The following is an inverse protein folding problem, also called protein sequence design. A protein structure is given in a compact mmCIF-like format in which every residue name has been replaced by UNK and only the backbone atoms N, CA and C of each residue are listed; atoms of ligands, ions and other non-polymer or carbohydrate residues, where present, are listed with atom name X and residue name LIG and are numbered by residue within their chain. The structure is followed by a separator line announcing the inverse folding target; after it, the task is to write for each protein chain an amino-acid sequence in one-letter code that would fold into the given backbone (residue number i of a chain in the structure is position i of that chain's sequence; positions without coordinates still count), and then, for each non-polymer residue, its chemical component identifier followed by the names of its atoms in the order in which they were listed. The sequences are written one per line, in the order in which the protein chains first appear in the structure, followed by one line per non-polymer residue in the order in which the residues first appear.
data_IF_463305706813
#
_entry.id   IF_463305706813
#
_cell.length_a   1.000
_cell.length_b   1.000
_cell.length_c   1.000
_cell.angle_alpha   90.00
_cell.angle_beta   90.00
_cell.angle_gamma   90.00
#
_symmetry.space_group_name_H-M   'P 1'
#
loop_
_entity.id
_entity.type
_entity.pdbx_description
1 polymer ?
#
# COMPACT_ATOMS: atom_id res chain seq x y z
N UNK A 1 -103.37 -17.76 -19.50
CA UNK A 1 -104.16 -18.33 -19.90
C UNK A 1 -104.35 -19.18 -21.38
N UNK A 2 -103.73 -20.57 -21.50
CA UNK A 2 -104.92 -21.41 -20.67
C UNK A 2 -103.61 -22.16 -19.49
N UNK A 3 -103.91 -22.23 -18.67
CA UNK A 3 -103.52 -23.58 -17.64
C UNK A 3 -104.53 -24.94 -17.65
N UNK A 4 -103.43 -26.40 -17.84
CA UNK A 4 -103.91 -27.69 -18.18
C UNK A 4 -102.65 -27.93 -17.94
N UNK A 5 -103.23 -28.70 -15.87
CA UNK A 5 -102.07 -29.64 -15.09
C UNK A 5 -102.96 -31.03 -14.82
N UNK A 6 -102.22 -31.90 -15.76
CA UNK A 6 -101.68 -33.39 -15.82
C UNK A 6 -100.89 -34.21 -14.99
N UNK A 7 -100.79 -34.59 -13.28
CA UNK A 7 -100.32 -35.29 -12.69
C UNK A 7 -99.37 -36.55 -13.82
N UNK A 8 -98.24 -36.30 -14.06
CA UNK A 8 -97.43 -37.56 -14.40
C UNK A 8 -97.18 -36.88 -16.04
N UNK A 9 -97.71 -36.02 -16.72
CA UNK A 9 -97.27 -35.93 -17.84
C UNK A 9 -97.80 -34.23 -18.24
N UNK A 10 -96.70 -33.00 -17.31
CA UNK A 10 -96.80 -31.55 -17.03
C UNK A 10 -95.75 -31.14 -18.53
N UNK A 11 -96.13 -31.18 -19.85
CA UNK A 11 -95.38 -31.02 -20.62
C UNK A 11 -95.09 -29.36 -20.94
N UNK A 12 -94.54 -28.36 -20.32
CA UNK A 12 -93.56 -27.62 -20.66
C UNK A 12 -92.23 -28.22 -20.94
N UNK A 13 -92.05 -28.47 -21.97
CA UNK A 13 -90.92 -28.69 -21.97
C UNK A 13 -90.00 -27.50 -22.17
N UNK A 14 -89.13 -27.40 -20.96
CA UNK A 14 -88.96 -25.89 -20.62
C UNK A 14 -87.51 -26.46 -21.18
N UNK A 15 -87.48 -25.92 -22.72
CA UNK A 15 -86.49 -26.07 -23.65
C UNK A 15 -85.39 -25.68 -22.69
N UNK A 16 -85.25 -24.58 -22.82
CA UNK A 16 -84.15 -23.58 -22.20
C UNK A 16 -83.34 -24.84 -20.56
N UNK A 17 -84.27 -25.38 -19.99
CA UNK A 17 -83.73 -25.91 -18.87
C UNK A 17 -83.08 -27.32 -19.34
N UNK A 18 -83.90 -27.70 -20.26
CA UNK A 18 -83.11 -29.30 -20.62
C UNK A 18 -82.19 -28.88 -21.49
N UNK A 19 -81.93 -27.97 -22.45
CA UNK A 19 -80.36 -27.66 -23.09
C UNK A 19 -79.20 -27.04 -22.29
N UNK A 20 -80.42 -26.35 -20.88
CA UNK A 20 -78.66 -26.14 -19.64
C UNK A 20 -78.87 -27.57 -18.79
N UNK A 21 -79.28 -28.22 -18.91
CA UNK A 21 -79.52 -30.06 -18.22
C UNK A 21 -78.26 -30.67 -18.89
N UNK A 22 -78.18 -30.65 -20.35
CA UNK A 22 -77.57 -31.46 -21.20
C UNK A 22 -76.41 -30.78 -21.43
N UNK A 23 -76.67 -29.17 -21.52
CA UNK A 23 -74.89 -28.84 -21.67
C UNK A 23 -74.08 -28.72 -20.37
N UNK A 24 -74.76 -28.82 -19.23
CA UNK A 24 -74.18 -28.75 -17.81
C UNK A 24 -73.60 -30.74 -17.67
N UNK A 25 -74.33 -31.66 -18.67
CA UNK A 25 -73.97 -32.79 -18.46
C UNK A 25 -72.48 -32.73 -19.30
N UNK A 26 -72.43 -32.10 -20.91
CA UNK A 26 -70.97 -32.13 -21.38
C UNK A 26 -70.17 -31.35 -21.18
N UNK A 27 -70.90 -30.07 -20.62
CA UNK A 27 -69.42 -29.53 -19.77
C UNK A 27 -68.53 -30.37 -18.97
N UNK A 28 -69.22 -31.53 -17.91
CA UNK A 28 -68.40 -32.59 -17.19
C UNK A 28 -67.58 -32.44 -17.60
N UNK A 29 -66.68 -33.43 -18.81
CA UNK A 29 -65.17 -33.09 -19.06
C UNK A 29 -64.60 -32.21 -19.28
N UNK A 30 -65.12 -30.98 -19.47
CA UNK A 30 -64.82 -29.33 -19.45
C UNK A 30 -64.09 -29.56 -17.78
N UNK A 31 -65.23 -29.67 -17.03
CA UNK A 31 -64.89 -29.15 -15.70
C UNK A 31 -63.86 -30.10 -15.28
N UNK A 32 -63.88 -31.35 -15.24
CA UNK A 32 -62.60 -32.28 -14.87
C UNK A 32 -61.30 -31.79 -15.33
N UNK A 33 -61.30 -31.29 -16.48
CA UNK A 33 -60.08 -31.03 -17.28
C UNK A 33 -59.80 -29.78 -16.81
N UNK A 34 -60.58 -28.75 -16.65
CA UNK A 34 -60.08 -27.08 -15.89
C UNK A 34 -59.50 -28.06 -14.09
N UNK A 35 -60.32 -28.46 -13.44
CA UNK A 35 -59.76 -29.08 -12.00
C UNK A 35 -58.62 -29.75 -12.50
N UNK A 36 -58.30 -31.19 -12.92
CA UNK A 36 -56.89 -31.42 -13.15
C UNK A 36 -55.99 -30.01 -13.53
N UNK A 37 -55.86 -29.51 -14.72
CA UNK A 37 -55.44 -28.08 -15.07
C UNK A 37 -54.71 -27.40 -13.87
N UNK A 38 -55.88 -27.09 -12.92
CA UNK A 38 -55.79 -26.58 -11.69
C UNK A 38 -55.05 -27.34 -11.04
N UNK A 39 -55.14 -28.66 -10.68
CA UNK A 39 -53.81 -29.68 -9.76
C UNK A 39 -52.59 -29.67 -10.23
N UNK A 40 -52.57 -29.72 -11.43
CA UNK A 40 -51.48 -29.74 -12.34
C UNK A 40 -50.40 -28.18 -12.42
N UNK A 41 -51.13 -27.49 -12.13
CA UNK A 41 -50.42 -25.26 -11.71
C UNK A 41 -50.13 -25.67 -10.30
N UNK A 42 -50.39 -26.20 -9.34
CA UNK A 42 -50.43 -26.25 -8.37
C UNK A 42 -49.42 -27.07 -8.14
N UNK A 43 -49.29 -28.59 -8.22
CA UNK A 43 -48.35 -29.00 -8.25
C UNK A 43 -46.81 -28.59 -8.89
N UNK A 44 -47.06 -27.73 -10.04
CA UNK A 44 -45.93 -27.19 -10.72
C UNK A 44 -45.13 -26.15 -9.51
N UNK A 45 -46.33 -25.33 -8.84
CA UNK A 45 -46.27 -24.21 -8.00
C UNK A 45 -45.03 -24.98 -6.36
N UNK A 46 -45.38 -26.00 -6.14
CA UNK A 46 -44.98 -26.69 -4.51
C UNK A 46 -43.65 -27.41 -5.42
N UNK A 47 -43.51 -27.78 -6.65
CA UNK A 47 -42.11 -28.11 -7.51
C UNK A 47 -40.99 -27.14 -7.28
N UNK A 48 -41.71 -26.00 -8.00
CA UNK A 48 -40.97 -24.65 -8.36
C UNK A 48 -39.79 -24.28 -6.67
N UNK A 49 -40.86 -24.41 -5.76
CA UNK A 49 -40.69 -23.57 -4.47
C UNK A 49 -39.92 -25.22 -3.60
N UNK A 50 -40.33 -26.18 -3.96
CA UNK A 50 -39.13 -27.20 -3.47
C UNK A 50 -37.70 -26.99 -4.53
N UNK A 51 -37.59 -26.42 -5.69
CA UNK A 51 -36.29 -26.66 -6.33
C UNK A 51 -35.67 -25.41 -5.60
N UNK A 52 -36.26 -23.82 -5.33
CA UNK A 52 -36.03 -22.89 -4.84
C UNK A 52 -35.29 -23.13 -3.30
N UNK A 53 -35.98 -24.45 -2.69
CA UNK A 53 -35.57 -24.51 -0.99
C UNK A 53 -33.97 -25.11 -2.01
N UNK A 54 -34.26 -26.48 -1.97
CA UNK A 54 -32.94 -26.74 -2.61
C UNK A 54 -31.58 -26.36 -3.37
N UNK A 55 -32.17 -24.92 -4.04
CA UNK A 55 -31.05 -24.43 -4.07
C UNK A 55 -30.45 -23.28 -3.22
N UNK A 56 -31.46 -22.82 -2.46
CA UNK A 56 -30.84 -21.68 -1.34
C UNK A 56 -29.92 -23.24 -0.36
N UNK A 57 -30.64 -24.23 0.05
CA UNK A 57 -29.61 -24.92 0.84
C UNK A 57 -28.06 -25.40 0.26
N UNK A 58 -27.92 -25.74 -1.28
CA UNK A 58 -26.91 -26.10 -1.95
C UNK A 58 -26.53 -24.64 -1.77
N UNK A 59 -26.78 -23.31 -1.96
CA UNK A 59 -26.12 -22.03 -1.76
C UNK A 59 -25.21 -21.96 -0.31
N UNK A 60 -26.41 -22.41 0.61
CA UNK A 60 -25.82 -22.25 2.20
C UNK A 60 -24.80 -23.51 2.42
N UNK A 61 -24.70 -24.50 1.85
CA UNK A 61 -24.08 -25.44 1.51
C UNK A 61 -22.51 -24.98 1.21
N UNK A 62 -22.52 -24.04 -0.23
CA UNK A 62 -21.08 -24.17 -0.53
C UNK A 62 -21.02 -23.13 0.50
N UNK A 63 -21.32 -21.99 0.94
CA UNK A 63 -20.69 -21.13 2.14
C UNK A 63 -20.36 -21.60 2.98
N UNK A 64 -20.56 -22.68 3.45
CA UNK A 64 -19.81 -23.30 4.72
C UNK A 64 -18.67 -24.19 4.46
N UNK A 65 -18.60 -24.75 3.26
CA UNK A 65 -17.70 -26.08 2.92
C UNK A 65 -16.95 -25.78 1.57
N UNK A 66 -17.19 -24.86 1.38
CA UNK A 66 -17.04 -24.42 -0.33
C UNK A 66 -15.62 -23.38 -0.14
N UNK A 67 -15.05 -22.89 -1.10
CA UNK A 67 -13.88 -22.04 -1.19
C UNK A 67 -14.11 -20.57 -0.51
N UNK A 68 -15.35 -20.52 -0.62
CA UNK A 68 -15.72 -19.43 0.10
C UNK A 68 -16.08 -19.17 1.87
N UNK A 69 -15.56 -20.38 2.29
CA UNK A 69 -16.09 -21.09 4.02
C UNK A 69 -14.62 -19.85 4.78
N UNK A 70 -15.82 -19.67 5.76
CA UNK A 70 -14.84 -18.25 6.93
C UNK A 70 -14.03 -18.83 7.62
N UNK A 71 -14.17 -20.18 7.77
CA UNK A 71 -13.46 -20.78 8.81
C UNK A 71 -11.76 -21.33 8.78
N UNK A 72 -11.22 -20.66 7.23
CA UNK A 72 -9.73 -20.53 7.26
C UNK A 72 -9.68 -19.56 7.17
N UNK A 73 -10.23 -18.02 7.28
CA UNK A 73 -9.84 -16.97 7.35
C UNK A 73 -9.35 -15.99 8.69
N UNK A 74 -8.34 -15.69 9.13
CA UNK A 74 -6.95 -14.83 9.70
C UNK A 74 -7.24 -13.29 9.98
N UNK A 75 -7.49 -13.24 11.30
CA UNK A 75 -7.78 -11.67 11.27
C UNK A 75 -6.86 -11.71 11.89
N UNK A 76 -5.94 -10.15 11.56
CA UNK A 76 -5.38 -9.15 11.97
C UNK A 76 -5.41 -8.38 12.97
N UNK A 77 -4.82 -8.12 13.98
CA UNK A 77 -5.28 -7.30 15.04
C UNK A 77 -3.84 -6.65 15.10
N UNK A 78 -4.20 -5.02 15.60
CA UNK A 78 -3.20 -4.32 15.72
C UNK A 78 -3.31 -3.48 17.05
N UNK A 79 -2.19 -3.19 17.52
CA UNK A 79 -2.40 -2.43 19.06
C UNK A 79 -3.15 -0.91 19.12
N UNK A 80 -2.81 -0.40 17.47
CA UNK A 80 -3.57 0.69 17.54
C UNK A 80 -3.79 0.84 15.77
N UNK A 81 -5.22 0.68 15.64
CA UNK A 81 -5.69 0.84 14.51
C UNK A 81 -5.87 1.94 13.77
N UNK A 82 -5.13 3.09 14.82
CA UNK A 82 -5.49 4.70 13.98
C UNK A 82 -4.50 4.63 13.50
N UNK A 83 -3.25 3.84 13.65
CA UNK A 83 -1.99 4.23 12.89
C UNK A 83 -1.44 2.72 11.71
N UNK A 84 -2.07 1.78 12.39
CA UNK A 84 -1.86 0.71 11.44
C UNK A 84 -2.68 -0.36 11.17
N UNK A 85 -3.46 -0.85 9.93
CA UNK A 85 -4.51 -1.90 9.51
C UNK A 85 -3.75 -2.85 9.24
N UNK A 86 -4.24 -4.07 9.39
CA UNK A 86 -3.65 -5.44 8.83
C UNK A 86 -5.12 -5.60 8.10
N UNK A 87 -4.69 -6.26 6.83
CA UNK A 87 -5.44 -7.68 6.37
C UNK A 87 -4.92 -8.50 6.01
N UNK A 88 -4.97 -9.96 6.81
CA UNK A 88 -4.30 -10.65 6.20
C UNK A 88 -4.88 -12.16 5.52
N UNK A 89 -4.04 -12.77 4.61
CA UNK A 89 -4.86 -13.94 3.89
C UNK A 89 -5.13 -14.96 4.59
N UNK A 90 -5.57 -16.13 4.07
CA UNK A 90 -6.08 -17.48 4.37
C UNK A 90 -4.94 -18.08 4.96
N UNK A 91 -3.65 -17.97 4.25
CA UNK A 91 -2.49 -18.76 3.93
C UNK A 91 -1.34 -17.87 4.66
N UNK A 92 -2.02 -17.03 5.51
CA UNK A 92 -0.86 -16.09 6.51
C UNK A 92 -0.73 -17.35 7.37
N UNK A 93 0.58 -17.09 7.80
CA UNK A 93 0.76 -17.99 9.46
C UNK A 93 0.45 -17.02 10.80
N UNK A 94 0.34 -17.75 11.46
CA UNK A 94 -0.27 -17.26 12.42
C UNK A 94 1.22 -16.77 13.38
N UNK A 95 0.99 -15.15 13.83
CA UNK A 95 2.16 -14.96 14.01
C UNK A 95 2.11 -13.12 15.13
N UNK A 96 3.17 -12.97 15.86
CA UNK A 96 2.90 -11.77 16.67
C UNK A 96 4.17 -10.79 15.93
N UNK A 97 4.12 -9.40 15.38
CA UNK A 97 5.24 -8.80 14.87
C UNK A 97 5.26 -7.73 15.74
N UNK A 98 6.39 -7.14 16.38
CA UNK A 98 6.19 -5.51 16.74
C UNK A 98 7.10 -4.73 15.73
N UNK A 99 6.24 -3.39 15.52
CA UNK A 99 5.68 -2.48 14.39
C UNK A 99 6.56 -1.32 14.92
N UNK A 100 7.25 -0.71 14.55
CA UNK A 100 7.40 0.71 14.48
C UNK A 100 7.54 1.71 13.73
N UNK A 101 6.92 2.99 13.78
CA UNK A 101 6.41 3.82 12.95
C UNK A 101 7.46 4.74 12.96
N UNK A 102 8.28 4.73 12.32
CA UNK A 102 9.26 6.13 12.12
C UNK A 102 8.88 7.44 11.19
N UNK A 103 8.31 7.21 10.05
CA UNK A 103 8.08 8.18 9.10
C UNK A 103 6.93 7.36 8.22
N UNK A 104 5.98 7.98 7.73
CA UNK A 104 4.78 7.77 6.95
C UNK A 104 5.38 8.36 5.48
N UNK A 105 5.29 7.39 4.50
CA UNK A 105 5.56 7.71 2.98
C UNK A 105 4.58 9.37 2.94
N UNK A 106 4.97 10.18 2.37
CA UNK A 106 4.24 11.85 1.95
C UNK A 106 4.38 11.24 0.02
N UNK A 107 3.77 12.37 -0.59
CA UNK A 107 3.51 12.76 -2.09
C UNK A 107 4.35 13.51 -1.25
N UNK A 108 5.42 13.67 -2.71
CA UNK A 108 5.95 15.28 -3.03
C UNK A 108 4.90 16.35 -3.36
N UNK A 109 5.58 17.66 -3.15
CA UNK A 109 4.21 18.80 -3.31
C UNK A 109 5.65 19.81 -3.37
N UNK A 110 4.82 20.51 -4.18
CA UNK A 110 5.01 22.08 -4.95
C UNK A 110 4.29 22.65 -4.67
N UNK A 111 4.60 23.66 -3.89
CA UNK A 111 3.52 24.87 -4.09
C UNK A 111 4.01 26.61 -4.30
N UNK A 112 3.11 26.96 -5.38
CA UNK A 112 3.67 28.59 -5.74
C UNK A 112 3.59 29.25 -4.06
N UNK A 113 4.06 30.44 -4.40
CA UNK A 113 3.73 31.68 -3.77
C UNK A 113 2.61 32.24 -4.01
N UNK A 114 2.19 33.32 -3.16
CA UNK A 114 0.92 33.77 -3.48
C UNK A 114 0.62 34.94 -4.88
N UNK A 115 0.25 34.03 -5.62
CA UNK A 115 -0.31 34.81 -7.12
C UNK A 115 -1.22 35.56 -6.63
N UNK A 116 -1.50 36.57 -7.62
CA UNK A 116 -2.44 37.15 -8.36
C UNK A 116 -3.73 36.34 -8.33
N UNK A 117 -5.19 36.66 -8.07
CA UNK A 117 -6.39 36.07 -8.16
C UNK A 117 -6.66 35.51 -9.99
N UNK A 118 -6.30 37.03 -10.62
CA UNK A 118 -6.26 36.84 -12.33
C UNK A 118 -5.20 36.53 -13.05
N UNK A 119 -3.91 35.58 -12.02
CA UNK A 119 -2.94 35.57 -12.93
C UNK A 119 -2.98 34.55 -14.18
N UNK A 120 -2.52 34.83 -14.98
CA UNK A 120 -2.78 33.98 -16.23
C UNK A 120 -1.05 33.63 -16.61
N UNK A 121 -1.51 32.34 -16.76
CA UNK A 121 -0.22 31.02 -16.99
C UNK A 121 0.30 31.46 -18.66
N UNK A 122 1.36 31.49 -19.04
CA UNK A 122 1.57 31.62 -20.52
C UNK A 122 1.46 30.24 -21.19
N UNK A 123 1.26 30.74 -22.59
CA UNK A 123 1.42 29.74 -23.42
C UNK A 123 2.05 28.93 -23.94
N UNK A 124 2.87 27.62 -23.70
CA UNK A 124 3.86 26.71 -23.61
C UNK A 124 3.38 25.31 -23.42
N UNK A 125 4.74 24.75 -23.18
CA UNK A 125 4.78 23.17 -23.03
C UNK A 125 5.54 22.81 -22.01
N UNK A 126 4.93 22.23 -20.93
CA UNK A 126 4.98 22.23 -19.43
C UNK A 126 5.15 21.01 -19.52
N UNK A 127 6.38 20.01 -19.13
CA UNK A 127 7.02 18.86 -18.61
C UNK A 127 6.62 18.58 -17.45
N UNK A 128 6.64 17.40 -16.62
CA UNK A 128 6.68 17.04 -15.40
C UNK A 128 6.63 15.42 -15.57
N UNK A 129 7.95 15.40 -14.34
CA UNK A 129 7.93 13.36 -14.08
C UNK A 129 7.96 13.52 -12.77
N UNK A 130 7.28 11.94 -12.28
CA UNK A 130 7.27 11.79 -10.95
C UNK A 130 8.05 10.08 -11.13
N UNK A 131 9.26 10.34 -10.64
CA UNK A 131 10.19 9.08 -10.71
C UNK A 131 10.40 9.23 -12.11
N UNK A 132 11.03 7.75 -12.83
CA UNK A 132 10.76 7.35 -14.29
C UNK A 132 9.58 7.88 -15.12
N UNK A 133 8.25 8.02 -14.98
CA UNK A 133 7.47 8.59 -15.74
C UNK A 133 7.23 9.96 -16.00
N UNK A 134 7.32 9.99 -17.43
CA UNK A 134 7.24 11.00 -17.82
C UNK A 134 5.62 11.82 -18.24
N UNK A 135 5.38 13.05 -18.41
CA UNK A 135 3.84 13.83 -18.55
C UNK A 135 4.56 15.33 -19.31
N UNK A 136 4.07 15.68 -20.46
CA UNK A 136 4.16 16.98 -21.02
C UNK A 136 2.99 17.39 -21.16
N UNK A 137 2.51 18.85 -20.98
CA UNK A 137 1.23 19.35 -21.43
C UNK A 137 1.53 20.23 -22.36
N UNK A 138 1.29 20.27 -23.43
CA UNK A 138 0.79 21.64 -24.37
C UNK A 138 0.00 22.04 -23.97
N UNK A 139 -0.09 24.06 -22.90
CA UNK A 139 -1.21 24.63 -22.71
C UNK A 139 -1.03 25.92 -23.49
N UNK A 140 -2.31 26.33 -23.90
CA UNK A 140 -2.86 27.26 -24.78
C UNK A 140 -2.44 29.42 -24.50
N UNK A 141 -2.25 29.28 -22.76
CA UNK A 141 -2.20 29.96 -21.97
C UNK A 141 -3.40 30.20 -21.21
N UNK A 142 -3.81 30.70 -20.16
CA UNK A 142 -5.25 31.27 -19.62
C UNK A 142 -5.16 31.45 -18.07
N UNK A 143 -5.96 31.16 -16.99
CA UNK A 143 -6.56 30.70 -16.06
C UNK A 143 -5.31 29.77 -15.26
N UNK A 144 -4.96 30.17 -13.99
CA UNK A 144 -4.50 28.92 -13.23
C UNK A 144 -5.23 27.83 -12.91
N UNK A 145 -6.33 28.04 -12.72
CA UNK A 145 -7.53 26.81 -12.86
C UNK A 145 -7.63 26.17 -13.56
N UNK A 146 -7.56 26.43 -15.26
CA UNK A 146 -7.67 25.55 -16.18
C UNK A 146 -6.43 25.15 -16.43
N UNK A 147 -5.24 25.54 -15.96
CA UNK A 147 -3.94 24.90 -16.15
C UNK A 147 -4.02 23.92 -15.09
N UNK A 148 -4.68 23.82 -13.60
CA UNK A 148 -4.08 23.13 -12.97
C UNK A 148 -5.16 21.38 -13.12
N UNK A 149 -6.64 22.05 -13.35
CA UNK A 149 -7.85 20.71 -13.91
C UNK A 149 -6.68 20.48 -15.21
N UNK A 150 -6.07 20.96 -16.05
CA UNK A 150 -5.73 19.98 -17.12
C UNK A 150 -4.41 19.19 -16.69
N UNK A 151 -3.62 19.59 -16.02
CA UNK A 151 -2.77 19.03 -15.33
C UNK A 151 -3.15 17.28 -15.02
N UNK A 152 -4.43 18.13 -14.21
CA UNK A 152 -4.71 16.74 -12.81
C UNK A 152 -5.74 15.62 -13.93
N UNK A 153 -6.57 15.98 -15.19
CA UNK A 153 -6.96 15.50 -16.05
C UNK A 153 -5.78 14.38 -17.22
N UNK A 154 -5.33 15.50 -17.45
CA UNK A 154 -4.41 14.52 -18.54
C UNK A 154 -3.26 13.89 -18.09
N UNK A 155 -2.88 13.57 -16.43
CA UNK A 155 -1.74 13.54 -16.80
C UNK A 155 -1.56 11.68 -16.43
N UNK A 156 -2.99 11.55 -16.23
CA UNK A 156 -3.67 9.82 -16.41
C UNK A 156 -3.39 9.61 -14.32
N UNK A 157 -3.37 10.15 -13.93
CA UNK A 157 -2.91 9.64 -12.58
C UNK A 157 -1.60 9.32 -11.99
N UNK A 158 -0.76 10.26 -12.55
CA UNK A 158 0.65 11.23 -12.72
C UNK A 158 0.40 12.03 -10.91
N UNK A 159 -0.09 13.02 -11.49
CA UNK A 159 -0.04 13.98 -10.88
C UNK A 159 -1.71 14.92 -9.94
N UNK A 160 -1.33 15.52 -9.70
CA UNK A 160 -2.73 16.24 -9.01
C UNK A 160 -2.21 17.66 -9.25
N UNK A 161 -2.97 18.57 -9.65
CA UNK A 161 -2.96 19.92 -9.29
C UNK A 161 -3.78 20.73 -8.87
N UNK A 162 -3.69 21.77 -7.87
CA UNK A 162 -5.02 22.38 -6.69
C UNK A 162 -4.61 23.13 -7.15
N UNK A 163 -5.78 24.46 -7.21
CA UNK A 163 -5.34 26.15 -7.40
C UNK A 163 -6.81 26.19 -5.73
N UNK A 164 -5.64 26.86 -4.55
CA UNK A 164 -6.39 27.14 -3.79
C UNK A 164 -6.33 28.81 -3.35
N UNK A 165 -7.31 29.86 -2.97
CA UNK A 165 -7.83 31.21 -3.10
C UNK A 165 -6.39 31.12 -1.16
N UNK A 166 -6.01 32.45 -1.56
CA UNK A 166 -5.33 32.19 -0.09
C UNK A 166 -5.77 33.48 0.79
N UNK A 167 -5.90 34.57 -0.26
CA UNK A 167 -6.68 35.94 0.68
C UNK A 167 -7.72 36.10 -0.74
N UNK A 168 -8.20 37.14 -0.35
CA UNK A 168 -9.56 37.76 -1.14
C UNK A 168 -8.74 38.00 -2.67
N UNK A 169 -8.04 38.55 -2.95
CA UNK A 169 -7.21 39.01 -4.07
C UNK A 169 -5.23 37.82 -4.39
N UNK A 170 -5.73 36.89 -3.93
CA UNK A 170 -4.47 35.78 -4.03
C UNK A 170 -5.04 34.84 -4.04
N UNK A 171 -4.28 33.51 -4.50
CA UNK A 171 -4.35 32.09 -4.77
C UNK A 171 -3.00 31.38 -4.99
N UNK A 172 -2.82 30.53 -4.90
CA UNK A 172 -1.64 29.58 -4.51
C UNK A 172 -2.21 28.04 -5.63
N UNK A 173 -0.85 27.48 -6.56
CA UNK A 173 -1.12 26.35 -7.07
C UNK A 173 -0.33 25.36 -5.86
N UNK A 174 -0.89 24.53 -5.85
CA UNK A 174 -0.53 23.01 -4.96
C UNK A 174 -0.32 21.94 -6.22
N UNK A 175 0.81 21.83 -6.49
CA UNK A 175 1.15 20.14 -7.68
C UNK A 175 1.91 19.17 -6.66
N UNK A 176 1.04 17.75 -6.50
CA UNK A 176 0.95 17.23 -5.56
C UNK A 176 1.47 15.36 -6.64
N UNK A 177 2.16 14.76 -6.24
CA UNK A 177 2.15 13.60 -6.85
C UNK A 177 1.13 12.26 -6.44
N UNK A 178 0.47 11.70 -7.05
CA UNK A 178 0.00 10.71 -6.86
C UNK A 178 0.26 9.27 -5.24
N UNK A 179 1.44 9.38 -5.94
CA UNK A 179 1.98 8.48 -5.73
C UNK A 179 3.06 8.70 -4.30
N UNK A 180 3.47 8.13 -3.14
CA UNK A 180 4.33 8.52 -2.35
C UNK A 180 5.49 8.12 -2.47
N UNK A 181 6.68 8.24 -1.38
CA UNK A 181 7.55 7.78 -1.42
C UNK A 181 8.78 8.30 -2.27
N UNK A 182 9.96 8.46 -1.93
CA UNK A 182 11.26 9.05 -2.68
C UNK A 182 11.45 8.77 -3.88
N UNK A 183 10.78 7.48 -4.79
CA UNK A 183 11.48 7.16 -5.64
C UNK A 183 10.28 7.65 -6.91
N UNK A 184 8.86 8.33 -6.38
CA UNK A 184 8.14 9.16 -6.89
C UNK A 184 8.09 10.74 -6.78
N UNK A 185 9.40 11.45 -7.14
CA UNK A 185 9.88 12.53 -6.87
C UNK A 185 9.50 13.51 -8.20
N UNK A 186 8.77 15.01 -8.10
CA UNK A 186 8.08 15.56 -8.56
C UNK A 186 9.64 16.36 -9.22
N UNK A 187 9.49 16.29 -10.52
CA UNK A 187 10.41 16.94 -11.45
C UNK A 187 9.51 17.72 -12.72
N UNK A 188 10.18 19.24 -12.82
CA UNK A 188 9.76 19.95 -13.70
C UNK A 188 10.72 20.17 -14.60
N UNK A 189 10.35 20.38 -16.16
CA UNK A 189 11.04 20.04 -17.29
C UNK A 189 10.24 21.40 -18.46
N UNK A 190 11.40 21.57 -18.93
CA UNK A 190 10.97 22.66 -20.08
C UNK A 190 9.90 23.72 -19.51
N UNK A 191 9.11 24.40 -20.08
CA UNK A 191 8.31 25.95 -19.95
C UNK A 191 7.90 25.83 -18.28
N UNK A 192 7.78 24.67 -17.53
CA UNK A 192 7.46 24.15 -16.41
C UNK A 192 8.53 24.42 -15.44
N UNK A 193 9.87 24.37 -15.65
CA UNK A 193 10.61 25.26 -14.70
C UNK A 193 10.88 26.77 -14.73
N UNK A 194 11.05 26.94 -16.32
CA UNK A 194 10.71 28.61 -15.83
C UNK A 194 9.38 29.34 -15.47
N UNK A 195 8.06 28.63 -15.64
CA UNK A 195 6.83 29.01 -14.27
C UNK A 195 7.12 28.56 -13.13
N UNK A 196 7.54 27.62 -12.55
CA UNK A 196 7.97 27.00 -11.23
C UNK A 196 8.93 28.34 -10.54
N UNK A 197 9.86 28.95 -11.14
CA UNK A 197 10.79 29.59 -10.91
C UNK A 197 9.64 30.95 -10.87
N UNK A 198 9.29 31.59 -12.04
CA UNK A 198 8.45 33.01 -11.94
C UNK A 198 7.77 32.51 -11.17
N UNK A 199 6.83 31.82 -10.62
CA UNK A 199 5.11 31.64 -9.52
C UNK A 199 6.17 31.27 -8.28
N UNK A 200 7.34 31.48 -7.95
CA UNK A 200 7.93 31.26 -6.71
C UNK A 200 7.60 30.28 -6.35
N UNK A 201 7.62 28.64 -6.84
CA UNK A 201 7.41 27.43 -7.04
C UNK A 201 8.79 27.10 -6.36
N UNK A 202 9.46 27.65 -7.54
CA UNK A 202 11.11 27.00 -7.48
C UNK A 202 12.07 27.93 -6.68
N UNK A 203 12.55 27.71 -6.28
CA UNK A 203 13.86 28.70 -5.89
C UNK A 203 15.23 28.18 -6.68
N UNK A 204 15.61 28.54 -7.07
CA UNK A 204 17.24 28.82 -7.92
C UNK A 204 18.33 28.55 -6.82
N UNK A 205 18.73 27.14 -6.43
CA UNK A 205 19.65 26.66 -5.61
C UNK A 205 21.09 26.89 -6.73
N UNK A 206 21.97 27.91 -5.55
CA UNK A 206 23.69 27.54 -6.67
C UNK A 206 24.34 26.66 -5.91
N UNK A 207 23.81 25.24 -5.95
CA UNK A 207 24.32 23.89 -5.68
C UNK A 207 25.67 23.59 -5.81
N UNK A 208 26.80 23.74 -4.90
CA UNK A 208 28.43 23.25 -5.37
C UNK A 208 28.82 21.91 -4.49
N UNK A 209 28.33 20.57 -5.08
CA UNK A 209 28.99 19.56 -4.80
C UNK A 209 30.86 19.58 -5.55
N UNK A 210 31.55 19.08 -4.53
CA UNK A 210 32.97 19.01 -4.77
C UNK A 210 33.41 17.71 -4.09
N UNK A 211 33.64 16.47 -4.89
CA UNK A 211 34.77 15.41 -4.55
C UNK A 211 35.93 15.73 -4.04
N UNK A 212 36.22 15.64 -2.94
CA UNK A 212 37.79 15.43 -2.45
C UNK A 212 38.34 13.96 -2.64
N UNK A 213 39.29 13.98 -4.10
CA UNK A 213 40.36 13.20 -3.54
C UNK A 213 40.81 12.83 -2.75
N UNK A 214 41.08 11.56 -1.64
CA UNK A 214 41.74 11.34 -0.66
C UNK A 214 43.40 10.86 -1.17
N UNK A 215 44.56 11.52 -0.79
CA UNK A 215 45.67 11.41 -2.22
C UNK A 215 46.55 12.28 -1.11
N UNK A 216 47.82 11.92 -1.11
CA UNK A 216 49.44 12.72 -0.70
C UNK A 216 49.34 13.68 -0.74
N UNK A 217 49.12 14.38 -1.67
CA UNK A 217 48.50 16.22 -2.17
C UNK A 217 47.23 16.82 -1.23
N UNK A 218 46.06 16.33 -1.23
CA UNK A 218 44.99 17.03 -0.42
C UNK A 218 44.60 16.63 1.14
N UNK A 219 45.95 15.18 1.36
CA UNK A 219 46.19 15.35 2.93
C UNK A 219 47.13 15.60 3.49
N UNK A 220 46.69 16.62 4.74
CA UNK A 220 48.04 17.50 5.42
C UNK A 220 47.69 17.38 6.82
N UNK A 221 48.72 17.20 7.76
CA UNK A 221 48.68 17.00 9.13
C UNK A 221 47.68 18.32 9.65
N UNK A 222 46.92 17.76 10.93
CA UNK A 222 46.36 18.22 11.83
C UNK A 222 46.94 19.29 12.74
N UNK A 223 47.09 18.37 14.01
CA UNK A 223 48.34 18.59 15.04
C UNK A 223 49.22 17.76 14.99
N UNK A 224 49.69 16.52 14.50
CA UNK A 224 49.96 15.80 15.01
C UNK A 224 50.69 15.56 13.53
N UNK A 225 52.09 14.97 12.86
CA UNK A 225 53.20 15.01 11.84
C UNK A 225 52.42 13.55 11.20
N UNK A 226 52.41 13.59 9.52
CA UNK A 226 51.32 12.86 8.75
C UNK A 226 53.47 11.30 8.98
N UNK A 227 52.73 10.29 9.55
CA UNK A 227 53.16 8.90 9.81
C UNK A 227 52.91 8.12 8.65
N UNK A 228 53.76 7.53 8.06
CA UNK A 228 53.29 6.23 7.19
C UNK A 228 52.83 4.64 8.48
N UNK A 229 53.35 4.58 9.10
CA UNK A 229 52.49 3.94 9.83
C UNK A 229 51.30 4.14 10.85
N UNK A 230 51.11 5.51 10.94
CA UNK A 230 49.73 5.53 11.45
C UNK A 230 48.27 6.38 10.38
N UNK A 231 48.51 6.50 9.06
CA UNK A 231 48.19 7.13 7.89
C UNK A 231 48.56 6.66 6.95
N UNK A 232 48.04 5.44 5.96
CA UNK A 232 47.95 4.91 4.68
C UNK A 232 46.65 5.36 3.80
N UNK A 233 47.23 5.86 2.63
CA UNK A 233 46.04 6.27 1.42
C UNK A 233 46.38 5.58 0.38
N UNK A 234 45.34 5.20 -0.04
CA UNK A 234 45.10 3.73 -1.10
C UNK A 234 43.98 4.18 -1.73
N UNK A 235 43.60 4.26 -3.15
CA UNK A 235 42.73 4.34 -3.80
C UNK A 235 41.29 5.23 -3.42
N UNK A 236 41.52 6.09 -3.03
CA UNK A 236 40.40 7.31 -2.32
C UNK A 236 40.05 6.85 -0.84
N UNK A 237 40.82 6.20 -0.40
CA UNK A 237 40.61 5.68 0.91
C UNK A 237 41.57 6.19 1.67
N UNK A 238 41.45 6.21 2.85
CA UNK A 238 42.56 6.89 3.55
C UNK A 238 42.33 5.86 5.14
N UNK A 239 43.06 5.16 5.53
CA UNK A 239 43.32 4.59 6.69
C UNK A 239 43.69 5.21 7.75
N UNK A 240 43.39 5.38 9.03
CA UNK A 240 43.85 5.89 10.43
C UNK A 240 44.05 5.11 11.55
N UNK A 241 45.37 4.82 11.74
CA UNK A 241 45.13 3.65 12.96
C UNK A 241 44.20 4.76 14.14
N UNK A 242 44.33 4.11 15.67
CA UNK A 242 44.12 4.67 16.64
C UNK A 242 44.61 5.78 17.12
N UNK A 243 44.09 7.07 16.85
CA UNK A 243 44.68 8.10 17.52
C UNK A 243 45.72 9.58 16.15
N UNK A 244 45.72 8.23 15.66
CA UNK A 244 45.99 9.79 14.21
C UNK A 244 44.89 10.72 13.76
N UNK A 245 45.28 11.82 12.93
CA UNK A 245 44.49 12.52 12.12
C UNK A 245 45.07 13.59 11.18
N UNK A 246 44.28 13.71 10.60
CA UNK A 246 44.51 14.37 9.61
C UNK A 246 43.45 15.40 8.99
N UNK A 247 44.19 16.67 8.51
CA UNK A 247 43.68 17.64 7.50
C UNK A 247 42.64 17.70 6.02
N UNK A 248 41.60 17.98 5.67
CA UNK A 248 41.64 18.10 4.12
C UNK A 248 41.32 19.62 4.07
N UNK A 249 41.87 20.41 3.63
CA UNK A 249 41.87 21.73 3.45
C UNK A 249 41.09 21.68 2.06
N UNK A 250 40.19 22.97 2.42
CA UNK A 250 38.73 23.39 1.23
C UNK A 250 40.25 24.53 0.51
N UNK A 251 40.66 23.92 -0.79
CA UNK A 251 41.63 24.75 -1.13
C UNK A 251 41.20 25.61 -2.18
N UNK A 252 39.38 26.18 -2.00
CA UNK A 252 38.68 27.62 -2.03
C UNK A 252 38.03 27.77 -1.57
N UNK A 253 38.13 29.66 -1.42
CA UNK A 253 37.04 29.83 -0.59
C UNK A 253 35.66 29.66 -1.20
N UNK A 254 34.34 29.00 -0.55
CA UNK A 254 33.57 28.77 -1.17
C UNK A 254 32.74 29.93 -0.83
N UNK A 255 32.04 30.45 -1.78
CA UNK A 255 31.16 31.79 -1.51
C UNK A 255 29.89 31.16 -0.95
N UNK A 256 29.91 30.91 -0.09
CA UNK A 256 28.84 30.71 1.11
C UNK A 256 27.64 31.68 1.13
N UNK A 257 26.50 31.48 0.38
CA UNK A 257 25.07 32.56 0.36
C UNK A 257 24.59 32.34 1.86
N UNK A 258 23.99 33.56 2.09
CA UNK A 258 23.57 33.67 3.34
C UNK A 258 22.22 32.52 3.18
N UNK A 259 22.04 31.77 4.35
CA UNK A 259 21.31 30.38 4.83
C UNK A 259 21.81 29.30 4.25
N UNK A 260 22.97 29.13 3.53
CA UNK A 260 23.32 27.44 3.26
C UNK A 260 23.79 26.71 4.16
N UNK A 261 23.43 25.78 4.30
CA UNK A 261 23.50 24.71 5.04
C UNK A 261 25.15 23.88 4.11
N UNK A 262 26.36 23.52 4.84
CA UNK A 262 27.33 23.08 4.89
C UNK A 262 26.81 21.13 5.20
N UNK A 263 26.74 20.15 4.20
CA UNK A 263 26.78 18.97 4.37
C UNK A 263 27.94 17.88 3.98
N UNK A 264 28.11 16.89 4.70
CA UNK A 264 29.38 16.18 4.61
C UNK A 264 29.36 15.01 4.74
N UNK A 265 29.16 13.84 3.51
CA UNK A 265 29.06 12.65 3.81
C UNK A 265 30.59 11.98 3.66
N UNK A 266 30.68 11.03 4.40
CA UNK A 266 31.59 9.97 4.58
C UNK A 266 31.34 9.07 4.70
N UNK A 267 31.95 7.93 4.01
CA UNK A 267 32.31 6.47 4.92
C UNK A 267 33.03 5.67 5.85
N UNK A 268 32.97 5.81 6.78
CA UNK A 268 33.91 5.06 8.15
C UNK A 268 33.49 3.19 7.88
N UNK A 269 34.42 2.28 7.88
CA UNK A 269 34.31 1.31 7.92
C UNK A 269 35.59 1.07 9.33
N UNK A 270 34.91 0.73 10.77
CA UNK A 270 35.61 0.05 11.26
C UNK A 270 36.42 -1.32 11.04
N UNK A 271 37.50 -1.74 11.26
CA UNK A 271 37.97 -2.91 11.23
C UNK A 271 38.11 -3.63 12.62
N UNK A 272 37.83 -4.63 12.85
CA UNK A 272 37.94 -5.36 14.37
C UNK A 272 39.32 -5.34 14.83
N UNK A 273 39.13 -4.79 16.07
CA UNK A 273 40.13 -5.16 16.78
C UNK A 273 40.42 -6.49 16.79
N UNK A 274 42.25 -6.34 16.94
CA UNK A 274 42.26 -8.19 17.07
C UNK A 274 42.50 -8.21 18.13
N UNK A 275 41.54 -7.99 19.37
CA UNK A 275 41.59 -8.15 20.61
C UNK A 275 41.24 -9.73 21.00
N UNK A 276 42.42 -10.83 21.59
CA UNK A 276 41.47 -11.85 22.21
C UNK A 276 41.55 -11.82 23.29
N UNK A 277 40.63 -12.06 24.40
CA UNK A 277 40.75 -11.65 25.75
C UNK A 277 41.43 -13.04 25.96
N UNK A 278 42.00 -13.00 26.87
CA UNK A 278 43.43 -14.40 27.59
C UNK A 278 41.88 -15.15 27.94
N UNK A 279 42.14 -16.98 28.12
CA UNK A 279 42.25 -17.63 28.52
C UNK A 279 41.69 -17.44 30.16
N UNK A 280 41.08 -17.30 31.19
CA UNK A 280 41.13 -17.79 32.37
C UNK A 280 42.37 -18.92 32.84
N UNK A 281 43.17 -18.64 34.30
CA UNK A 281 43.99 -19.68 34.43
C UNK A 281 42.85 -21.12 34.55
N UNK A 282 43.63 -22.50 34.26
CA UNK A 282 42.93 -23.39 34.61
C UNK A 282 42.66 -23.27 35.90
N UNK A 283 41.70 -23.93 36.81
CA UNK A 283 41.41 -23.93 38.33
C UNK A 283 41.62 -24.90 39.21
N UNK A 284 41.91 -25.25 40.32
CA UNK A 284 42.71 -26.20 41.44
C UNK A 284 42.01 -27.29 40.76
N UNK A 285 42.90 -28.57 40.37
CA UNK A 285 42.37 -29.68 39.91
C UNK A 285 42.25 -30.51 41.20
N UNK A 286 41.25 -31.34 42.14
CA UNK A 286 41.01 -31.61 43.12
C UNK A 286 41.65 -33.40 42.55
N UNK A 287 42.78 -33.78 42.91
CA UNK A 287 43.19 -34.88 42.90
C UNK A 287 42.76 -36.18 42.97
N UNK A 288 42.35 -37.31 42.46
CA UNK A 288 41.35 -38.33 42.26
C UNK A 288 42.19 -39.12 43.50
N UNK A 289 40.50 -39.41 43.72
CA UNK A 289 40.59 -40.11 44.88
C UNK A 289 40.98 -41.85 44.84
N UNK A 290 41.97 -42.03 45.89
CA UNK A 290 42.98 -43.27 45.83
C UNK A 290 42.16 -44.40 46.28
N UNK A 291 42.32 -45.70 45.51
CA UNK A 291 41.64 -46.67 45.60
C UNK A 291 43.31 -47.56 45.87
N UNK A 292 42.73 -48.93 46.88
CA UNK A 292 43.52 -50.27 47.13
C UNK A 292 43.24 -51.13 46.29
N UNK A 293 43.97 -51.88 45.88
CA UNK A 293 43.78 -53.77 45.50
C UNK A 293 44.44 -54.72 46.34
N UNK A 294 42.99 -55.61 46.52
CA UNK A 294 43.46 -56.86 47.44
C UNK A 294 42.71 -58.14 46.94
N UNK A 295 43.45 -58.92 46.89
CA UNK A 295 43.33 -60.29 46.08
C UNK A 295 42.61 -60.02 44.95
N UNK A 296 43.14 -59.41 43.57
CA UNK A 296 42.86 -59.42 42.36
C UNK A 296 41.48 -58.39 42.29
N UNK A 297 40.89 -57.81 43.74
CA UNK A 297 39.82 -56.82 43.37
C UNK A 297 40.47 -54.93 43.48
N UNK A 298 40.07 -54.53 43.07
CA UNK A 298 40.23 -53.33 42.63
C UNK A 298 39.01 -52.63 43.97
N UNK A 299 39.19 -51.88 45.00
CA UNK A 299 38.38 -50.97 45.58
C UNK A 299 39.09 -49.52 45.57
N UNK A 300 37.53 -49.01 44.67
CA UNK A 300 38.00 -46.89 44.59
C UNK A 300 37.40 -46.80 45.91
N UNK A 301 37.62 -45.29 46.50
CA UNK A 301 36.95 -44.73 47.30
C UNK A 301 35.95 -44.23 46.89
N UNK A 302 34.98 -43.91 47.05
CA UNK A 302 34.06 -42.70 46.56
C UNK A 302 34.31 -41.60 46.58
N UNK A 303 33.98 -41.17 45.28
CA UNK A 303 34.14 -39.37 45.61
C UNK A 303 33.56 -38.85 46.37
N UNK A 304 34.26 -38.20 47.39
CA UNK A 304 33.12 -37.30 48.32
C UNK A 304 33.08 -35.71 47.40
#
# INVERSE_FOLDING_TARGET
MSDISIPGVTSRIDSGKIIDATMKLERIPLTRLEDQAQTYKEEKVIWQDVNRKISKLQESAKKLFGFQSPFGEKIGTSSDETLVTATVSREAMEDSRSLQIIKTAKPDRFLTASLDKNYTVPKGTYGFSAGDKEFTLTFAGGKLADFARQISEKSKGLLKATVIDDTKDSRVLLLETIKTGSANRLSLSGDSLEFGIASGMLETVSDASRTFALSRETVVPWTKPLNETDVAIAENSLLLQPGAEVSLPLEKILSVPAGAVLSMEFAITNLPDGYAAPKPPPGPAIPEAGGINFQDIEIRNSPS
#
